data_IF_624951121157
#
_entry.id   IF_624951121157
#
_cell.length_a   1.000
_cell.length_b   1.000
_cell.length_c   1.000
_cell.angle_alpha   90.00
_cell.angle_beta   90.00
_cell.angle_gamma   90.00
#
_symmetry.space_group_name_H-M   'P 1'
#
loop_
_entity.id
_entity.type
_entity.pdbx_description
1 polymer ?
#
# COMPACT_ATOMS: atom_id res chain seq x y z
N UNK A 1 4.67 -2.37 130.62
CA UNK A 1 5.27 -2.78 129.02
C UNK A 1 4.44 -4.24 128.26
N UNK A 2 3.72 -4.18 127.62
CA UNK A 2 2.97 -5.33 127.36
C UNK A 2 2.75 -5.59 125.69
N UNK A 3 4.09 -5.88 125.01
CA UNK A 3 3.64 -5.98 123.58
C UNK A 3 2.46 -7.02 123.24
N UNK A 4 1.90 -6.23 122.51
CA UNK A 4 0.59 -6.62 121.35
C UNK A 4 0.82 -7.32 120.25
N UNK A 5 1.04 -8.80 120.55
CA UNK A 5 1.16 -9.54 118.90
C UNK A 5 -0.14 -9.47 118.24
N UNK A 6 -0.17 -8.50 116.86
CA UNK A 6 -0.88 -8.52 115.84
C UNK A 6 -1.17 -10.01 115.92
N UNK A 7 -2.26 -10.50 115.37
CA UNK A 7 -2.52 -11.68 114.91
C UNK A 7 -1.78 -11.35 113.41
N UNK A 8 -1.20 -12.84 112.93
CA UNK A 8 -0.92 -13.38 111.55
C UNK A 8 -2.23 -13.46 110.57
N UNK A 9 -1.51 -12.90 109.38
CA UNK A 9 -2.69 -12.68 108.59
C UNK A 9 -3.61 -13.42 108.03
N UNK A 10 -4.80 -13.24 107.74
CA UNK A 10 -6.05 -13.87 107.12
C UNK A 10 -5.61 -13.54 105.39
N UNK A 11 -4.48 -15.16 105.32
CA UNK A 11 -4.30 -16.02 103.54
C UNK A 11 -4.96 -16.89 104.55
N UNK A 12 -6.20 -17.03 103.87
CA UNK A 12 -7.43 -17.58 103.99
C UNK A 12 -6.68 -18.62 102.60
N UNK A 13 -5.89 -19.89 102.79
CA UNK A 13 -5.77 -20.92 101.69
C UNK A 13 -7.38 -21.34 101.36
N UNK A 14 -7.54 -20.90 100.00
CA UNK A 14 -9.07 -21.51 99.34
C UNK A 14 -8.20 -22.84 98.72
N UNK A 15 -8.92 -24.42 100.03
CA UNK A 15 -8.15 -25.43 99.08
C UNK A 15 -9.30 -25.50 98.20
N UNK A 16 -9.16 -25.44 96.93
CA UNK A 16 -9.70 -25.95 96.32
C UNK A 16 -9.53 -27.47 95.94
N UNK A 17 -10.21 -28.04 96.34
CA UNK A 17 -10.38 -29.39 95.62
C UNK A 17 -10.04 -29.78 94.17
N UNK A 18 -9.18 -30.98 94.31
CA UNK A 18 -9.23 -31.28 92.43
C UNK A 18 -10.74 -31.81 91.95
N UNK A 19 -10.26 -31.45 90.55
CA UNK A 19 -9.50 -30.65 90.05
C UNK A 19 -9.92 -28.90 89.65
N UNK A 20 -10.22 -28.69 89.84
CA UNK A 20 -10.31 -26.90 90.41
C UNK A 20 -9.13 -26.39 90.81
N UNK A 21 -8.50 -26.56 91.69
CA UNK A 21 -7.17 -26.23 91.62
C UNK A 21 -6.27 -26.29 90.25
N UNK A 22 -5.96 -26.96 89.67
CA UNK A 22 -5.87 -27.32 88.43
C UNK A 22 -5.51 -26.36 87.39
N UNK A 23 -7.13 -26.17 87.09
CA UNK A 23 -7.64 -25.46 86.52
C UNK A 23 -7.27 -23.70 86.35
N UNK A 24 -7.41 -23.37 88.04
CA UNK A 24 -7.46 -21.83 88.40
C UNK A 24 -6.04 -21.96 88.11
N UNK A 25 -4.67 -22.58 88.46
CA UNK A 25 -3.47 -22.22 88.43
C UNK A 25 -3.22 -21.89 86.10
N UNK A 26 -3.90 -22.16 85.84
CA UNK A 26 -3.80 -22.55 84.21
C UNK A 26 -4.62 -20.90 83.32
N UNK A 27 -5.84 -20.82 84.51
CA UNK A 27 -6.27 -19.03 83.82
C UNK A 27 -5.43 -18.26 83.32
N UNK A 28 -4.15 -17.82 84.41
CA UNK A 28 -3.26 -16.83 83.82
C UNK A 28 -2.57 -16.68 82.52
N UNK A 29 -2.84 -18.10 82.03
CA UNK A 29 -1.87 -18.24 80.91
C UNK A 29 -2.80 -18.22 79.68
N UNK A 30 -4.13 -19.35 79.97
CA UNK A 30 -4.93 -19.40 78.91
C UNK A 30 -5.57 -18.16 78.49
N UNK A 31 -5.76 -17.52 79.70
CA UNK A 31 -6.89 -15.98 78.97
C UNK A 31 -6.41 -15.08 78.28
N UNK A 32 -4.85 -14.70 77.96
CA UNK A 32 -4.00 -14.22 77.56
C UNK A 32 -3.94 -14.41 75.86
N UNK A 33 -3.47 -15.99 76.04
CA UNK A 33 -3.49 -16.74 75.15
C UNK A 33 -4.79 -16.85 74.03
N UNK A 34 -5.79 -16.73 74.91
CA UNK A 34 -7.38 -16.66 73.86
C UNK A 34 -7.35 -15.18 72.97
N UNK A 35 -7.19 -14.26 74.00
CA UNK A 35 -7.66 -13.02 73.64
C UNK A 35 -6.81 -12.59 72.65
N UNK A 36 -5.11 -13.10 72.81
CA UNK A 36 -4.05 -12.87 71.22
C UNK A 36 -4.64 -13.87 70.38
N UNK A 37 -4.89 -14.46 70.63
CA UNK A 37 -5.82 -15.39 68.56
C UNK A 37 -6.64 -15.02 68.64
N UNK A 38 -7.62 -14.51 69.38
CA UNK A 38 -8.84 -14.10 68.77
C UNK A 38 -8.55 -12.35 67.92
N UNK A 39 -7.40 -11.90 68.47
CA UNK A 39 -6.42 -10.51 68.07
C UNK A 39 -6.22 -10.82 66.69
N UNK A 40 -5.32 -12.09 66.52
CA UNK A 40 -4.90 -12.55 65.29
C UNK A 40 -5.48 -13.06 64.24
N UNK A 41 -6.74 -13.55 64.78
CA UNK A 41 -7.90 -13.83 63.80
C UNK A 41 -8.86 -12.62 63.31
N UNK A 42 -8.69 -11.54 64.11
CA UNK A 42 -9.57 -10.43 63.67
C UNK A 42 -8.98 -9.39 62.49
N UNK A 43 -7.71 -9.56 63.19
CA UNK A 43 -6.86 -8.32 62.32
C UNK A 43 -6.75 -9.26 60.58
N UNK A 44 -6.72 -10.16 60.56
CA UNK A 44 -6.70 -11.10 59.39
C UNK A 44 -7.69 -10.55 57.77
N UNK A 45 -8.78 -9.78 58.66
CA UNK A 45 -9.92 -8.74 57.64
C UNK A 45 -8.99 -7.87 57.26
N UNK A 46 -8.07 -7.11 57.78
CA UNK A 46 -7.40 -5.77 57.24
C UNK A 46 -6.04 -5.80 56.69
N UNK A 47 -5.71 -7.04 56.19
CA UNK A 47 -4.67 -7.74 55.71
C UNK A 47 -5.36 -8.14 53.97
N UNK A 48 -4.59 -7.97 53.03
CA UNK A 48 -4.57 -8.06 51.55
C UNK A 48 -5.05 -9.66 51.30
N UNK A 49 -5.29 -10.21 50.59
CA UNK A 49 -6.48 -11.66 50.45
C UNK A 49 -4.89 -12.55 50.27
N UNK A 50 -3.93 -12.04 49.39
CA UNK A 50 -3.01 -12.86 48.81
C UNK A 50 -1.59 -12.93 49.44
N UNK A 51 -2.03 -11.86 50.79
CA UNK A 51 -0.30 -11.71 51.70
C UNK A 51 0.13 -12.90 52.20
N UNK A 52 1.01 -13.70 52.52
CA UNK A 52 1.60 -14.65 52.83
C UNK A 52 1.57 -14.03 55.12
N UNK A 53 1.79 -12.90 54.92
CA UNK A 53 1.33 -12.46 55.76
C UNK A 53 0.40 -12.97 57.01
N UNK A 54 -1.10 -12.54 55.97
CA UNK A 54 -2.70 -13.33 56.20
C UNK A 54 -2.70 -14.53 56.86
N UNK A 55 -2.02 -15.42 55.91
CA UNK A 55 -2.01 -16.84 56.81
C UNK A 55 -1.26 -17.15 57.73
N UNK A 56 0.02 -16.20 57.73
CA UNK A 56 0.66 -16.34 59.29
C UNK A 56 0.11 -15.84 60.39
N UNK A 57 -0.37 -14.88 60.48
CA UNK A 57 -1.68 -14.41 61.59
C UNK A 57 -2.68 -15.35 61.77
N UNK A 58 -3.47 -15.52 60.29
CA UNK A 58 -4.16 -17.20 61.33
C UNK A 58 -4.01 -17.88 61.79
N UNK A 59 -2.44 -18.61 60.92
CA UNK A 59 -1.88 -19.79 61.58
C UNK A 59 -1.37 -19.84 63.28
N UNK A 60 -0.57 -18.34 63.17
CA UNK A 60 -0.30 -17.93 65.04
C UNK A 60 -1.48 -17.84 65.91
N UNK A 61 -2.57 -17.58 65.44
CA UNK A 61 -4.34 -17.03 65.74
C UNK A 61 -4.80 -18.37 66.67
N UNK A 62 -4.36 -19.64 64.97
CA UNK A 62 -5.28 -20.89 65.61
C UNK A 62 -4.42 -21.37 66.67
N UNK A 63 -2.87 -21.29 66.34
CA UNK A 63 -2.00 -22.25 66.89
C UNK A 63 -2.05 -21.67 68.67
N UNK A 64 -2.41 -20.93 69.13
CA UNK A 64 -2.89 -19.97 70.26
C UNK A 64 -4.19 -20.49 71.14
N UNK A 65 -5.06 -20.49 69.76
CA UNK A 65 -6.16 -21.57 70.51
C UNK A 65 -6.01 -22.74 70.65
N UNK A 66 -5.47 -23.60 69.61
CA UNK A 66 -5.08 -25.15 70.15
C UNK A 66 -4.39 -25.11 71.78
N UNK A 67 -3.40 -24.58 71.51
CA UNK A 67 -2.24 -23.98 73.08
C UNK A 67 -3.34 -23.86 74.43
N UNK A 68 -4.01 -23.08 74.21
CA UNK A 68 -4.89 -22.98 75.12
C UNK A 68 -6.01 -23.84 75.67
N UNK A 69 -6.44 -24.72 74.20
CA UNK A 69 -7.29 -25.69 74.33
C UNK A 69 -6.79 -26.94 75.21
N UNK A 70 -5.48 -26.64 74.74
CA UNK A 70 -4.98 -28.42 75.39
C UNK A 70 -4.41 -28.26 76.45
N UNK A 71 -4.23 -26.67 77.09
CA UNK A 71 -3.93 -26.31 78.27
C UNK A 71 -5.10 -26.88 79.25
N UNK A 72 -6.33 -25.91 79.08
CA UNK A 72 -7.17 -26.33 79.65
C UNK A 72 -7.74 -28.28 79.98
N UNK A 73 -7.83 -29.21 78.57
CA UNK A 73 -7.70 -30.09 78.81
C UNK A 73 -6.66 -31.38 79.48
N UNK A 74 -5.55 -30.78 79.46
CA UNK A 74 -4.61 -31.29 79.77
C UNK A 74 -4.93 -31.06 81.69
N UNK A 75 -4.81 -29.71 82.06
CA UNK A 75 -5.34 -29.31 83.52
C UNK A 75 -6.87 -29.79 84.02
N UNK A 76 -7.70 -29.95 82.92
CA UNK A 76 -8.70 -30.69 83.88
C UNK A 76 -9.19 -32.04 84.03
N UNK A 77 -8.16 -32.80 82.73
CA UNK A 77 -8.35 -34.26 82.87
C UNK A 77 -7.01 -34.95 83.31
N UNK A 78 -5.83 -34.20 83.21
CA UNK A 78 -4.23 -35.11 83.41
C UNK A 78 -4.53 -35.81 84.47
N UNK A 79 -5.02 -35.65 85.44
CA UNK A 79 -5.30 -35.89 86.63
C UNK A 79 -6.49 -37.57 86.74
N UNK A 80 -7.17 -37.03 85.83
CA UNK A 80 -8.33 -37.83 86.40
C UNK A 80 -9.44 -38.88 85.18
N UNK A 81 -8.86 -39.07 83.91
CA UNK A 81 -8.82 -39.27 82.61
C UNK A 81 -9.36 -40.86 83.03
N UNK A 82 -10.36 -41.31 82.14
CA UNK A 82 -11.26 -42.65 82.47
C UNK A 82 -10.47 -43.79 82.29
N UNK A 83 -9.16 -43.74 82.21
CA UNK A 83 -8.16 -44.79 82.18
C UNK A 83 -7.85 -46.20 83.15
N UNK A 84 -7.22 -47.43 83.25
CA UNK A 84 -6.69 -48.09 84.38
C UNK A 84 -5.19 -47.31 84.60
N UNK A 85 -5.27 -47.15 86.41
CA UNK A 85 -4.30 -46.64 86.53
C UNK A 85 -2.96 -46.66 86.45
N UNK A 86 -2.45 -47.82 85.55
CA UNK A 86 -1.38 -47.67 84.56
C UNK A 86 -1.46 -47.20 83.41
N UNK A 87 -2.74 -46.38 82.90
CA UNK A 87 -2.66 -45.55 81.87
C UNK A 87 -2.48 -43.78 81.95
N UNK A 88 -1.89 -43.35 83.29
CA UNK A 88 -1.26 -42.11 83.44
C UNK A 88 -0.80 -41.68 82.09
N UNK A 89 -0.80 -40.38 81.65
CA UNK A 89 0.24 -39.75 80.32
C UNK A 89 0.99 -39.48 81.57
N UNK A 90 1.87 -40.51 81.22
CA UNK A 90 3.69 -40.51 81.92
C UNK A 90 4.15 -38.96 82.03
N UNK A 91 3.67 -38.02 82.78
CA UNK A 91 4.56 -36.83 82.46
C UNK A 91 3.57 -35.98 83.17
N UNK A 92 2.19 -36.03 83.45
CA UNK A 92 1.63 -35.66 84.42
C UNK A 92 2.01 -34.43 85.65
N UNK A 93 2.71 -35.54 86.64
CA UNK A 93 3.59 -34.78 87.40
C UNK A 93 4.28 -33.80 87.39
N UNK A 94 5.50 -33.80 86.10
CA UNK A 94 6.52 -33.27 85.85
C UNK A 94 6.04 -32.30 85.37
N UNK A 95 4.44 -32.20 84.30
CA UNK A 95 4.24 -31.19 84.01
C UNK A 95 3.86 -29.67 84.88
N UNK A 96 2.80 -30.86 85.82
CA UNK A 96 1.93 -29.95 86.97
C UNK A 96 3.44 -29.27 87.94
N UNK A 97 4.47 -29.88 88.05
CA UNK A 97 5.68 -29.24 88.76
C UNK A 97 6.34 -28.68 88.33
N UNK A 98 6.40 -28.12 86.62
CA UNK A 98 6.96 -27.50 85.99
C UNK A 98 6.39 -26.15 85.90
N UNK A 99 4.64 -26.64 85.71
CA UNK A 99 4.12 -25.43 85.74
C UNK A 99 4.00 -24.28 87.18
N UNK A 100 3.60 -25.49 87.92
CA UNK A 100 3.54 -24.67 89.11
C UNK A 100 5.54 -23.81 89.58
N UNK A 101 6.00 -24.99 89.00
CA UNK A 101 7.85 -24.29 89.39
C UNK A 101 7.67 -22.98 88.50
N UNK A 102 7.17 -22.62 87.31
CA UNK A 102 7.00 -21.77 86.73
C UNK A 102 6.04 -20.41 87.17
N UNK A 103 4.73 -20.93 87.60
CA UNK A 103 4.06 -19.99 88.29
C UNK A 103 4.55 -19.62 89.43
N UNK A 104 5.62 -20.74 90.56
CA UNK A 104 6.05 -19.93 91.83
C UNK A 104 7.40 -19.01 90.96
N UNK A 105 8.00 -19.36 90.04
CA UNK A 105 8.36 -18.46 89.47
C UNK A 105 8.22 -16.97 89.14
N UNK A 106 7.58 -17.07 88.49
CA UNK A 106 6.85 -15.62 88.12
C UNK A 106 6.09 -15.04 89.09
N UNK A 107 5.17 -15.60 89.92
CA UNK A 107 4.33 -14.92 90.91
C UNK A 107 4.48 -15.37 92.46
N UNK A 108 5.66 -15.87 92.52
CA UNK A 108 6.05 -16.37 94.23
C UNK A 108 7.20 -15.15 94.15
N UNK A 109 6.86 -14.29 93.38
CA UNK A 109 7.24 -12.90 93.43
C UNK A 109 6.69 -11.82 93.02
N UNK A 110 6.11 -10.82 93.99
CA UNK A 110 5.22 -9.78 94.00
C UNK A 110 5.65 -8.81 93.06
N UNK A 111 7.18 -8.56 92.97
CA UNK A 111 8.00 -8.14 91.69
C UNK A 111 7.92 -8.80 90.55
N UNK A 112 8.03 -9.94 90.09
CA UNK A 112 8.16 -10.78 88.98
C UNK A 112 6.47 -10.76 88.46
N UNK A 113 5.67 -10.42 89.54
CA UNK A 113 4.19 -10.78 89.08
C UNK A 113 3.48 -9.41 88.81
N UNK A 114 4.21 -8.13 89.34
CA UNK A 114 4.09 -6.95 88.61
C UNK A 114 4.57 -6.72 86.94
N UNK A 115 6.21 -7.29 87.11
CA UNK A 115 6.26 -7.07 85.94
C UNK A 115 6.33 -7.76 84.89
N UNK A 116 5.42 -8.82 85.05
CA UNK A 116 4.56 -9.76 84.58
C UNK A 116 3.30 -9.09 83.90
N UNK A 117 2.57 -8.61 84.67
CA UNK A 117 1.29 -7.93 84.30
C UNK A 117 1.60 -6.45 83.44
N UNK A 118 2.75 -5.84 83.54
CA UNK A 118 3.34 -5.10 82.96
C UNK A 118 3.85 -4.97 81.93
N UNK A 119 4.29 -6.03 81.53
CA UNK A 119 4.85 -6.50 79.86
C UNK A 119 3.51 -6.95 79.35
N UNK A 120 2.42 -8.09 79.68
CA UNK A 120 1.06 -8.13 79.08
C UNK A 120 0.73 -6.66 78.60
N UNK A 121 0.19 -6.10 79.83
CA UNK A 121 -0.09 -4.68 79.51
C UNK A 121 0.71 -3.50 78.39
N UNK A 122 1.76 -3.65 78.38
CA UNK A 122 2.56 -3.05 77.43
C UNK A 122 2.74 -3.88 75.79
N UNK A 123 2.46 -5.50 75.92
CA UNK A 123 2.40 -5.81 74.57
C UNK A 123 0.99 -5.51 73.90
N UNK A 124 -0.38 -6.27 74.79
CA UNK A 124 -1.55 -5.67 74.47
C UNK A 124 -1.63 -3.95 74.13
N UNK A 125 -0.69 -2.93 74.94
CA UNK A 125 -0.99 -1.62 74.20
C UNK A 125 -0.16 -1.08 72.78
N UNK A 126 0.92 -2.70 72.29
CA UNK A 126 1.08 -2.29 71.29
C UNK A 126 0.48 -3.02 70.26
N UNK A 127 -0.12 -4.02 70.37
CA UNK A 127 -0.69 -4.91 69.70
C UNK A 127 -2.17 -3.49 69.24
N UNK A 128 -2.93 -4.05 70.35
CA UNK A 128 -3.78 -2.77 70.35
C UNK A 128 -4.00 -1.44 69.52
N UNK A 129 -2.45 -1.12 69.32
CA UNK A 129 -2.00 0.48 69.27
C UNK A 129 -1.71 -0.13 66.94
N UNK A 130 -1.22 -1.11 67.23
CA UNK A 130 -0.70 -1.53 65.29
C UNK A 130 -1.88 -2.28 64.97
N UNK A 131 -2.84 -3.22 65.43
CA UNK A 131 -4.42 -3.66 65.20
C UNK A 131 -5.50 -2.74 65.11
N UNK A 132 -5.35 -2.14 65.87
CA UNK A 132 -6.90 -1.23 66.37
C UNK A 132 -7.05 -0.36 65.51
N UNK A 133 -5.15 1.03 65.45
CA UNK A 133 -5.05 1.73 63.89
C UNK A 133 -4.99 1.08 62.83
N UNK A 134 -5.74 0.99 62.27
CA UNK A 134 -5.47 0.30 60.77
C UNK A 134 -4.85 1.36 59.88
N UNK A 135 -3.77 1.27 59.10
CA UNK A 135 -2.69 1.82 58.46
C UNK A 135 -3.82 2.22 57.47
N UNK A 136 -3.87 3.63 57.70
CA UNK A 136 -4.75 4.52 56.82
C UNK A 136 -6.04 3.65 55.94
N UNK A 137 -7.10 3.67 55.77
CA UNK A 137 -8.19 2.98 55.14
C UNK A 137 -8.48 4.00 53.54
N UNK A 138 -7.81 5.20 53.76
CA UNK A 138 -7.14 5.64 52.45
C UNK A 138 -6.34 4.85 51.43
N UNK A 139 -5.02 4.36 51.83
CA UNK A 139 -3.97 3.98 51.42
C UNK A 139 -4.39 2.54 50.31
N UNK A 140 -5.42 1.71 50.87
CA UNK A 140 -5.71 0.30 49.93
C UNK A 140 -6.80 0.77 48.69
N UNK A 141 -7.37 2.02 49.66
CA UNK A 141 -8.30 2.82 48.41
C UNK A 141 -7.74 3.29 47.24
N UNK A 142 -6.87 3.77 47.60
CA UNK A 142 -5.74 4.59 46.72
C UNK A 142 -4.75 3.47 45.96
N UNK A 143 -4.21 2.29 46.56
CA UNK A 143 -3.87 1.70 45.68
C UNK A 143 -5.05 0.55 44.70
N UNK A 144 -6.13 0.68 45.44
CA UNK A 144 -7.44 -0.26 44.19
C UNK A 144 -7.44 0.92 43.44
N UNK A 145 -7.64 2.47 43.28
CA UNK A 145 -7.90 2.89 42.69
C UNK A 145 -6.14 3.40 41.56
N UNK A 146 -5.23 3.25 41.86
CA UNK A 146 -4.03 3.48 41.62
C UNK A 146 -4.22 2.17 39.98
N UNK A 147 -4.43 1.21 41.13
CA UNK A 147 -4.24 -0.25 39.78
C UNK A 147 -5.60 -0.04 38.68
N UNK A 148 -6.43 0.35 39.03
CA UNK A 148 -7.53 0.25 37.95
C UNK A 148 -7.33 1.39 36.99
N UNK A 149 -6.92 2.70 37.51
CA UNK A 149 -6.50 3.38 36.78
C UNK A 149 -5.41 3.14 35.85
N UNK A 150 -4.41 2.33 36.25
CA UNK A 150 -2.96 1.89 35.68
C UNK A 150 -3.93 0.88 34.67
N UNK A 151 -4.38 0.11 35.00
CA UNK A 151 -5.01 -1.27 33.93
C UNK A 151 -5.97 -0.80 32.95
N UNK A 152 -6.72 0.39 33.22
CA UNK A 152 -7.59 1.25 32.30
C UNK A 152 -6.50 2.02 31.67
N UNK A 153 -5.30 2.51 32.06
CA UNK A 153 -4.15 3.34 31.00
C UNK A 153 -3.66 2.10 30.30
N UNK A 154 -3.41 0.75 30.82
CA UNK A 154 -2.85 0.06 29.44
C UNK A 154 -4.02 -0.69 28.66
N UNK A 155 -4.84 -0.73 29.32
CA UNK A 155 -6.33 -0.92 28.24
C UNK A 155 -6.27 0.07 26.90
N UNK A 156 -6.41 1.48 27.57
CA UNK A 156 -6.27 2.63 26.36
C UNK A 156 -5.00 2.95 25.58
N UNK A 157 -4.15 2.25 26.32
CA UNK A 157 -3.00 2.32 25.39
C UNK A 157 -2.82 1.50 24.23
N UNK A 158 -3.14 0.38 24.39
CA UNK A 158 -3.53 -0.88 23.43
C UNK A 158 -4.51 -0.32 22.18
N UNK A 159 -5.87 0.20 22.64
CA UNK A 159 -6.52 0.44 21.97
C UNK A 159 -6.31 1.85 21.10
N UNK A 160 -5.36 2.64 21.53
CA UNK A 160 -4.63 3.77 20.46
C UNK A 160 -3.62 2.75 19.66
N UNK A 161 -2.69 2.22 20.33
CA UNK A 161 -1.91 1.39 19.44
C UNK A 161 -2.66 0.63 18.04
N UNK A 162 -3.90 -0.03 18.28
CA UNK A 162 -4.72 -0.75 17.19
C UNK A 162 -5.31 0.74 16.25
N UNK A 163 -5.74 1.87 16.90
CA UNK A 163 -6.34 2.34 15.97
C UNK A 163 -5.23 3.11 15.29
N UNK A 164 -4.19 3.25 15.84
CA UNK A 164 -2.93 4.14 14.67
C UNK A 164 -2.44 3.33 13.99
N UNK A 165 -2.22 1.92 14.33
CA UNK A 165 -2.42 0.66 13.19
C UNK A 165 -3.50 0.49 12.07
N UNK A 166 -4.58 0.75 12.38
CA UNK A 166 -5.83 0.79 11.44
C UNK A 166 -5.78 2.04 10.51
N UNK A 167 -5.01 3.25 11.13
CA UNK A 167 -5.19 4.42 10.98
C UNK A 167 -4.14 4.72 9.58
N UNK A 168 -3.05 3.52 9.77
CA UNK A 168 -2.02 3.50 9.13
C UNK A 168 -2.67 2.45 7.70
N UNK A 169 -2.80 1.69 8.07
CA UNK A 169 -3.50 0.58 7.33
C UNK A 169 -4.85 1.44 6.19
N UNK A 170 -5.52 2.20 6.86
CA UNK A 170 -6.36 2.78 5.95
C UNK A 170 -5.61 3.93 5.36
N UNK A 171 -4.68 4.57 5.73
CA UNK A 171 -3.98 5.86 4.86
C UNK A 171 -3.41 4.93 3.32
N UNK A 172 -2.92 3.48 3.67
CA UNK A 172 -1.98 2.90 3.09
C UNK A 172 -3.07 2.51 1.77
N UNK A 173 -4.07 2.16 2.50
CA UNK A 173 -5.29 1.73 1.14
C UNK A 173 -5.61 3.23 0.47
N UNK A 174 -6.07 4.13 1.16
CA UNK A 174 -6.51 5.31 0.37
C UNK A 174 -5.32 5.86 -0.44
N UNK A 175 -4.53 5.56 0.06
CA UNK A 175 -3.04 5.91 -1.44
C UNK A 175 -2.91 5.20 -2.53
N UNK A 176 -3.01 3.84 -2.30
CA UNK A 176 -3.23 2.93 -3.29
C UNK A 176 -4.47 3.03 -3.90
N UNK A 177 -5.90 3.59 -3.55
CA UNK A 177 -7.17 3.99 -4.82
C UNK A 177 -6.72 4.91 -4.85
N UNK A 178 -6.03 5.64 -4.84
CA UNK A 178 -5.68 7.56 -5.55
C UNK A 178 -4.81 6.87 -6.59
N UNK A 179 -4.08 5.76 -6.35
CA UNK A 179 -3.11 5.69 -7.36
C UNK A 179 -3.83 4.87 -8.43
N UNK A 180 -4.68 3.88 -8.35
CA UNK A 180 -5.29 3.51 -9.19
C UNK A 180 -6.49 4.48 -9.73
N UNK A 181 -7.32 5.50 -9.40
CA UNK A 181 -7.79 6.21 -9.72
C UNK A 181 -6.92 7.26 -11.04
N UNK A 182 -5.87 7.95 -10.61
CA UNK A 182 -5.15 8.52 -11.44
C UNK A 182 -4.90 7.50 -12.79
N UNK A 183 -4.35 6.11 -12.54
CA UNK A 183 -4.32 5.63 -13.59
C UNK A 183 -5.47 5.18 -14.65
N UNK A 184 -6.44 4.90 -14.09
CA UNK A 184 -7.69 4.72 -15.01
C UNK A 184 -8.28 5.84 -15.57
N UNK A 185 -7.80 7.43 -15.03
CA UNK A 185 -7.94 8.55 -15.67
C UNK A 185 -6.81 8.88 -16.63
N UNK A 186 -6.13 8.34 -16.49
CA UNK A 186 -5.09 9.07 -17.48
C UNK A 186 -5.33 8.19 -18.50
N UNK A 187 -6.03 6.45 -18.95
CA UNK A 187 -6.58 5.53 -19.28
C UNK A 187 -7.96 6.23 -20.14
N UNK A 188 -8.72 6.69 -19.05
CA UNK A 188 -9.93 7.26 -19.87
C UNK A 188 -9.50 8.62 -20.88
N UNK A 189 -8.82 9.49 -20.52
CA UNK A 189 -7.91 10.16 -21.09
C UNK A 189 -7.39 9.98 -22.62
N UNK A 190 -6.84 8.65 -22.77
CA UNK A 190 -5.95 8.25 -23.91
C UNK A 190 -7.07 7.64 -24.65
N UNK A 191 -8.43 7.05 -23.88
CA UNK A 191 -9.17 6.42 -24.62
C UNK A 191 -9.89 7.30 -25.73
N UNK A 192 -10.18 9.01 -24.58
CA UNK A 192 -11.23 9.79 -25.11
C UNK A 192 -10.17 10.57 -26.01
N UNK A 193 -8.87 10.75 -26.44
CA UNK A 193 -8.17 11.18 -27.55
C UNK A 193 -8.41 10.28 -28.72
N UNK A 194 -8.03 9.25 -28.32
CA UNK A 194 -8.29 7.87 -29.47
C UNK A 194 -9.93 8.22 -30.02
N UNK A 195 -10.77 8.01 -29.58
CA UNK A 195 -11.82 8.03 -29.87
C UNK A 195 -12.00 9.46 -31.08
N UNK A 196 -11.47 10.77 -30.28
CA UNK A 196 -11.45 11.90 -30.73
C UNK A 196 -10.78 11.78 -32.61
N UNK A 197 -9.98 11.12 -32.43
CA UNK A 197 -9.08 10.84 -33.67
C UNK A 197 -9.58 10.03 -34.20
N UNK A 198 -10.19 9.12 -33.94
CA UNK A 198 -10.93 7.96 -34.65
C UNK A 198 -12.07 8.70 -35.11
N UNK A 199 -13.00 9.61 -34.39
CA UNK A 199 -14.16 10.29 -35.22
C UNK A 199 -14.08 11.12 -36.31
N UNK A 200 -12.54 12.09 -36.30
CA UNK A 200 -11.82 12.77 -37.22
C UNK A 200 -11.75 12.25 -38.46
N UNK A 201 -10.65 10.70 -38.42
CA UNK A 201 -10.53 9.99 -39.60
C UNK A 201 -12.16 9.64 -40.00
N UNK A 202 -12.98 9.02 -39.42
CA UNK A 202 -14.60 9.09 -39.70
C UNK A 202 -15.31 9.62 -40.72
N UNK A 203 -14.90 11.08 -39.78
CA UNK A 203 -15.44 12.15 -40.98
C UNK A 203 -14.52 12.49 -42.10
N UNK A 204 -13.27 12.47 -42.02
CA UNK A 204 -12.51 12.97 -43.22
C UNK A 204 -12.93 11.84 -44.18
N UNK A 205 -12.97 10.53 -44.30
CA UNK A 205 -13.55 9.41 -44.95
C UNK A 205 -14.98 9.64 -45.46
N UNK A 206 -15.94 9.92 -44.33
CA UNK A 206 -17.29 10.12 -44.98
C UNK A 206 -17.11 11.27 -45.99
N UNK A 207 -16.45 12.23 -46.20
CA UNK A 207 -15.95 13.26 -46.89
C UNK A 207 -15.52 13.35 -48.02
N UNK A 208 -14.26 11.83 -48.40
CA UNK A 208 -13.51 11.35 -49.06
C UNK A 208 -14.43 10.62 -50.39
N UNK A 209 -15.49 10.03 -49.65
CA UNK A 209 -16.57 8.81 -49.91
C UNK A 209 -17.54 9.61 -50.67
N UNK A 210 -17.93 10.36 -49.96
CA UNK A 210 -18.71 11.73 -50.88
C UNK A 210 -18.39 12.24 -51.82
N UNK A 211 -17.18 12.96 -52.06
CA UNK A 211 -16.68 13.38 -53.07
C UNK A 211 -16.27 12.20 -54.06
N UNK A 212 -16.07 11.29 -54.02
CA UNK A 212 -15.81 10.00 -55.11
C UNK A 212 -17.00 9.83 -55.52
N UNK A 213 -18.34 9.62 -54.89
CA UNK A 213 -19.88 9.12 -55.12
C UNK A 213 -19.92 10.42 -56.56
N UNK A 214 -19.50 11.97 -55.86
CA UNK A 214 -20.14 12.92 -56.74
C UNK A 214 -19.47 12.90 -57.94
N UNK A 215 -17.90 12.68 -58.26
CA UNK A 215 -16.85 12.01 -59.22
C UNK A 215 -17.36 11.26 -60.28
N UNK A 216 -17.93 10.31 -59.70
CA UNK A 216 -18.33 8.72 -60.36
C UNK A 216 -19.92 9.26 -60.84
N UNK A 217 -20.53 9.68 -60.62
CA UNK A 217 -21.74 10.73 -61.14
C UNK A 217 -21.14 11.70 -61.89
N UNK A 218 -20.57 12.44 -61.81
CA UNK A 218 -19.79 13.54 -63.20
C UNK A 218 -19.28 12.84 -64.10
N UNK A 219 -18.80 11.31 -63.96
CA UNK A 219 -18.46 10.24 -65.21
C UNK A 219 -19.21 9.55 -65.57
N UNK A 220 -19.81 9.31 -64.89
CA UNK A 220 -21.34 8.99 -65.47
C UNK A 220 -22.03 9.60 -66.52
N UNK A 221 -22.37 11.24 -66.46
CA UNK A 221 -22.83 11.83 -67.14
C UNK A 221 -21.90 12.52 -68.32
N UNK A 222 -21.13 12.49 -68.12
CA UNK A 222 -20.00 12.80 -69.27
C UNK A 222 -19.69 11.54 -70.34
N UNK A 223 -19.70 10.27 -70.16
CA UNK A 223 -19.95 9.39 -70.80
C UNK A 223 -21.13 8.86 -71.66
N UNK A 224 -21.72 9.15 -70.88
CA UNK A 224 -23.50 9.63 -71.44
C UNK A 224 -23.26 10.75 -72.69
N UNK A 225 -22.78 11.79 -72.67
CA UNK A 225 -22.75 13.12 -72.84
C UNK A 225 -21.78 12.61 -74.69
N UNK A 226 -20.86 12.00 -73.86
CA UNK A 226 -19.64 11.07 -75.37
C UNK A 226 -20.17 10.01 -76.04
N UNK A 227 -21.54 9.21 -75.81
CA UNK A 227 -22.43 8.07 -76.08
C UNK A 227 -23.27 9.02 -77.15
N UNK A 228 -24.21 9.93 -76.57
CA UNK A 228 -24.86 10.76 -78.00
C UNK A 228 -24.10 11.55 -78.77
N UNK A 229 -23.01 11.89 -78.59
CA UNK A 229 -22.41 12.35 -79.08
C UNK A 229 -21.78 11.86 -80.36
N UNK A 230 -21.26 10.60 -79.73
CA UNK A 230 -20.69 9.13 -80.53
C UNK A 230 -22.16 8.87 -81.28
N UNK A 231 -23.10 8.89 -81.38
CA UNK A 231 -24.93 8.11 -82.31
C UNK A 231 -24.74 9.36 -83.06
N UNK A 232 -24.84 10.64 -82.28
CA UNK A 232 -25.04 11.66 -83.66
C UNK A 232 -23.94 11.92 -84.88
N UNK A 233 -22.30 11.60 -84.56
CA UNK A 233 -20.95 11.35 -85.12
C UNK A 233 -21.55 10.37 -86.44
N UNK A 234 -21.79 9.57 -85.44
CA UNK A 234 -22.36 8.01 -86.55
C UNK A 234 -23.48 8.14 -87.44
N UNK A 235 -24.33 9.00 -87.38
CA UNK A 235 -25.59 9.55 -87.78
C UNK A 235 -25.19 10.44 -89.38
N UNK A 236 -23.99 11.50 -88.57
CA UNK A 236 -24.02 12.06 -89.85
C UNK A 236 -22.45 11.34 -90.63
N UNK A 237 -21.91 10.43 -90.11
CA UNK A 237 -21.14 9.26 -91.28
C UNK A 237 -21.84 8.68 -92.06
N UNK A 238 -23.02 8.38 -91.90
CA UNK A 238 -23.93 7.41 -92.67
C UNK A 238 -24.12 8.48 -93.43
N UNK A 239 -25.02 9.55 -93.01
CA UNK A 239 -25.27 10.86 -94.02
C UNK A 239 -23.96 10.87 -95.25
N UNK A 240 -23.01 11.08 -94.85
CA UNK A 240 -22.16 11.57 -95.38
C UNK A 240 -21.85 10.02 -96.23
N UNK A 241 -21.72 9.22 -96.10
CA UNK A 241 -21.29 8.27 -96.56
C UNK A 241 -22.25 7.79 -97.62
N UNK A 242 -23.49 8.29 -97.45
CA UNK A 242 -24.69 8.39 -98.59
C UNK A 242 -24.48 9.27 -99.49
N UNK A 243 -23.81 10.49 -99.10
CA UNK A 243 -23.56 11.71 -100.06
C UNK A 243 -22.47 11.45 -100.65
N UNK A 244 -21.38 10.43 -100.31
CA UNK A 244 -20.13 10.35 -100.81
C UNK A 244 -20.47 9.14 -102.02
N UNK A 245 -21.42 8.08 -101.92
CA UNK A 245 -21.84 7.00 -102.84
C UNK A 245 -22.67 7.81 -104.06
N UNK A 246 -23.19 8.92 -103.36
CA UNK A 246 -24.15 9.30 -104.40
C UNK A 246 -22.76 10.79 -105.41
N UNK A 247 -21.94 10.96 -104.95
CA UNK A 247 -20.79 12.05 -104.96
C UNK A 247 -20.01 11.03 -106.31
N UNK A 248 -19.52 9.94 -105.79
CA UNK A 248 -18.79 8.87 -106.35
C UNK A 248 -19.16 8.34 -107.81
N UNK A 249 -20.72 7.65 -107.31
CA UNK A 249 -21.97 7.98 -108.57
C UNK A 249 -21.59 8.91 -109.64
N UNK A 250 -21.70 10.33 -109.42
CA UNK A 250 -21.26 11.06 -109.53
C UNK A 250 -19.58 11.36 -110.53
N UNK A 251 -19.03 11.22 -109.67
CA UNK A 251 -17.32 11.32 -110.16
C UNK A 251 -16.81 9.80 -111.11
N UNK A 252 -17.69 8.76 -111.62
CA UNK A 252 -17.66 7.65 -112.59
C UNK A 252 -17.50 8.40 -113.49
N UNK A 253 -17.60 9.89 -114.06
CA UNK A 253 -17.06 10.13 -115.20
C UNK A 253 -15.36 10.61 -114.92
N UNK A 254 -14.82 10.42 -116.40
CA UNK A 254 -13.11 10.55 -116.13
C UNK A 254 -12.26 11.81 -116.12
N UNK A 255 -11.71 11.89 -115.01
CA UNK A 255 -10.65 13.06 -115.36
C UNK A 255 -9.93 12.92 -114.17
N UNK A 256 -8.29 12.29 -114.18
CA UNK A 256 -6.96 12.70 -114.28
C UNK A 256 -6.22 13.20 -112.62
N UNK A 257 -5.31 12.59 -111.92
CA UNK A 257 -4.40 13.08 -111.11
C UNK A 257 -4.31 14.18 -111.74
N UNK A 258 -3.36 15.15 -110.24
CA UNK A 258 -2.02 15.64 -110.99
C UNK A 258 -1.35 15.91 -109.72
N UNK A 259 0.30 14.78 -109.98
CA UNK A 259 1.12 14.64 -109.16
C UNK A 259 1.75 15.88 -108.67
N UNK A 260 1.75 15.98 -107.65
CA UNK A 260 2.48 17.68 -106.73
C UNK A 260 4.06 16.94 -106.17
N UNK A 261 5.08 17.59 -106.35
CA UNK A 261 6.37 18.06 -105.76
C UNK A 261 6.69 17.08 -104.42
N UNK A 262 7.59 16.25 -105.06
CA UNK A 262 9.17 15.23 -104.57
C UNK A 262 9.58 16.32 -103.74
N UNK A 263 9.76 17.53 -103.88
CA UNK A 263 10.61 18.36 -103.04
C UNK A 263 10.11 18.82 -101.52
N UNK A 264 8.68 18.96 -101.83
CA UNK A 264 8.04 19.35 -100.63
C UNK A 264 8.36 17.62 -99.53
N UNK A 265 8.60 16.88 -100.27
CA UNK A 265 9.05 15.43 -99.66
C UNK A 265 10.22 15.19 -98.75
N UNK A 266 11.26 15.55 -99.63
CA UNK A 266 12.60 15.54 -99.15
C UNK A 266 12.93 16.70 -98.08
N UNK A 267 12.46 17.86 -98.24
CA UNK A 267 12.29 19.15 -97.22
C UNK A 267 11.48 18.47 -95.90
N UNK A 268 10.62 17.80 -95.94
CA UNK A 268 9.76 16.98 -94.74
C UNK A 268 10.34 15.89 -94.01
N UNK A 269 11.08 14.89 -94.76
CA UNK A 269 11.71 13.69 -94.66
C UNK A 269 13.39 14.22 -93.67
N UNK A 270 13.71 15.60 -93.98
CA UNK A 270 14.88 16.53 -93.45
C UNK A 270 14.64 16.66 -92.12
N UNK A 271 13.10 17.43 -92.29
CA UNK A 271 12.99 17.57 -90.79
C UNK A 271 12.23 16.50 -89.85
N UNK A 272 11.76 15.60 -90.13
CA UNK A 272 11.82 14.18 -89.65
C UNK A 272 12.62 13.67 -89.21
N UNK A 273 14.36 13.48 -89.71
CA UNK A 273 15.53 12.85 -89.09
C UNK A 273 15.84 13.94 -88.27
N UNK A 274 15.93 15.06 -88.81
CA UNK A 274 16.00 16.13 -87.61
C UNK A 274 15.59 16.25 -85.96
N UNK A 275 14.28 15.60 -86.39
CA UNK A 275 12.97 15.57 -85.09
C UNK A 275 13.69 14.23 -84.65
N UNK A 276 13.93 13.19 -84.91
CA UNK A 276 14.03 12.01 -84.28
C UNK A 276 15.18 11.95 -83.81
N UNK A 277 16.59 12.61 -84.19
CA UNK A 277 17.38 12.83 -83.87
C UNK A 277 17.81 13.05 -82.85
N UNK A 278 16.80 14.86 -82.23
CA UNK A 278 16.02 15.65 -80.96
C UNK A 278 15.83 14.62 -80.35
N UNK A 279 15.05 13.60 -80.54
CA UNK A 279 13.69 12.71 -79.63
C UNK A 279 14.96 12.04 -79.13
N UNK A 280 15.80 11.47 -79.96
CA UNK A 280 16.35 10.53 -79.70
C UNK A 280 17.88 10.92 -78.32
N UNK A 281 18.36 11.93 -78.68
CA UNK A 281 19.02 13.08 -77.82
C UNK A 281 18.28 13.31 -76.36
N UNK A 282 16.83 13.89 -76.45
CA UNK A 282 16.29 13.47 -75.29
C UNK A 282 15.89 12.78 -74.60
N UNK A 283 16.12 11.46 -75.38
CA UNK A 283 15.68 10.34 -74.57
C UNK A 283 16.66 9.84 -73.97
N UNK A 284 18.10 9.80 -74.36
CA UNK A 284 19.45 9.82 -73.94
C UNK A 284 19.67 10.20 -72.22
N UNK A 285 19.08 11.73 -72.34
CA UNK A 285 18.82 12.66 -71.74
C UNK A 285 18.24 12.47 -70.30
N UNK A 286 17.24 11.79 -70.60
CA UNK A 286 16.26 11.38 -69.80
C UNK A 286 16.35 10.32 -68.90
N UNK A 287 16.70 9.53 -69.56
CA UNK A 287 17.47 7.69 -69.51
C UNK A 287 18.81 8.58 -68.32
N UNK A 288 19.68 9.39 -68.42
CA UNK A 288 21.13 9.59 -67.59
C UNK A 288 20.12 10.60 -66.54
N UNK A 289 19.47 11.29 -66.43
CA UNK A 289 18.28 11.72 -65.39
C UNK A 289 17.72 10.81 -64.28
N UNK A 290 17.30 9.60 -64.86
CA UNK A 290 16.74 8.37 -64.19
C UNK A 290 17.90 8.20 -63.16
N UNK A 291 18.61 7.35 -64.09
CA UNK A 291 19.94 7.02 -63.24
C UNK A 291 20.54 7.93 -62.10
N UNK A 292 20.84 9.54 -62.32
CA UNK A 292 20.95 10.37 -61.49
C UNK A 292 19.99 10.19 -60.53
N UNK A 293 18.79 10.64 -60.77
CA UNK A 293 17.67 10.14 -59.94
C UNK A 293 18.05 9.01 -58.96
N UNK A 294 17.81 8.11 -59.42
CA UNK A 294 17.75 6.53 -58.57
C UNK A 294 19.09 6.82 -57.76
N UNK A 295 20.18 6.87 -58.08
CA UNK A 295 21.49 6.97 -57.19
C UNK A 295 21.27 8.35 -56.06
N UNK A 296 20.89 9.06 -56.37
CA UNK A 296 20.38 10.44 -55.55
C UNK A 296 19.60 9.61 -54.33
N UNK A 297 18.60 8.81 -54.75
CA UNK A 297 17.30 8.42 -53.79
C UNK A 297 17.91 7.72 -52.66
N UNK A 298 19.14 6.52 -53.62
CA UNK A 298 19.81 5.87 -52.78
C UNK A 298 20.87 6.37 -51.58
N UNK A 299 21.35 7.70 -52.19
CA UNK A 299 22.12 8.00 -51.41
C UNK A 299 21.47 8.82 -50.15
N UNK A 300 19.68 9.19 -50.32
CA UNK A 300 19.15 9.56 -49.06
C UNK A 300 18.43 8.49 -48.40
N UNK A 301 18.54 7.22 -48.78
CA UNK A 301 18.11 6.62 -47.85
C UNK A 301 19.28 6.05 -46.64
N UNK A 302 20.48 5.95 -47.50
CA UNK A 302 21.66 5.57 -46.40
C UNK A 302 21.67 7.11 -45.67
N UNK A 303 21.39 7.90 -45.85
CA UNK A 303 21.67 9.39 -45.01
C UNK A 303 20.27 9.31 -44.10
N UNK A 304 19.37 8.79 -44.37
CA UNK A 304 18.60 8.76 -43.30
C UNK A 304 18.93 7.22 -42.47
N UNK A 305 19.47 6.48 -42.71
CA UNK A 305 20.00 5.24 -42.04
C UNK A 305 21.35 6.01 -40.97
N UNK A 306 22.08 6.86 -41.64
CA UNK A 306 23.31 7.33 -40.59
C UNK A 306 22.35 8.66 -39.36
N UNK A 307 21.50 9.55 -39.93
CA UNK A 307 21.26 10.06 -38.88
C UNK A 307 20.10 8.91 -37.63
N UNK A 308 19.39 8.13 -38.16
CA UNK A 308 19.48 7.48 -37.54
C UNK A 308 19.94 6.36 -36.19
N UNK A 309 21.47 6.27 -36.63
CA UNK A 309 22.36 5.79 -36.06
C UNK A 309 23.48 6.30 -35.40
N UNK A 310 23.06 8.04 -35.76
CA UNK A 310 23.77 9.00 -34.90
C UNK A 310 23.67 9.91 -33.70
N UNK A 311 24.29 10.37 -33.09
CA UNK A 311 24.18 11.10 -31.69
C UNK A 311 22.97 11.85 -31.18
N UNK A 312 22.71 12.74 -32.15
CA UNK A 312 21.88 13.46 -31.91
C UNK A 312 20.67 13.05 -31.38
N UNK A 313 20.07 14.26 -30.90
CA UNK A 313 18.78 14.08 -29.76
C UNK A 313 17.19 13.90 -30.91
N UNK A 314 16.25 12.98 -29.88
CA UNK A 314 15.68 12.61 -30.44
C UNK A 314 14.46 13.29 -31.56
N UNK A 315 14.23 15.01 -31.26
CA UNK A 315 13.84 16.42 -31.70
C UNK A 315 15.12 16.06 -33.23
N UNK A 316 15.80 16.49 -33.09
CA UNK A 316 17.17 16.82 -34.10
C UNK A 316 16.86 15.53 -34.86
N UNK A 317 16.82 14.57 -34.67
CA UNK A 317 16.61 13.23 -35.59
C UNK A 317 15.28 13.42 -36.26
N UNK A 318 14.17 13.60 -35.94
CA UNK A 318 13.24 13.74 -36.73
C UNK A 318 12.75 14.79 -37.59
N UNK A 319 13.42 15.90 -36.71
CA UNK A 319 13.61 16.85 -37.79
C UNK A 319 14.32 17.03 -38.88
N UNK A 320 15.58 16.21 -39.22
CA UNK A 320 16.41 15.57 -40.05
C UNK A 320 15.63 14.87 -41.11
N UNK A 321 15.04 13.70 -40.81
CA UNK A 321 14.60 12.42 -41.23
C UNK A 321 13.39 13.05 -42.28
N UNK A 322 12.60 14.09 -41.47
CA UNK A 322 11.73 14.98 -42.44
C UNK A 322 12.21 15.76 -43.28
N UNK A 323 12.93 16.19 -43.26
CA UNK A 323 13.62 17.20 -44.29
C UNK A 323 13.87 16.11 -45.28
N UNK A 324 14.85 15.35 -44.96
CA UNK A 324 15.54 13.85 -46.05
C UNK A 324 14.36 13.39 -47.23
N UNK A 325 13.27 12.95 -46.12
CA UNK A 325 11.95 12.72 -46.68
C UNK A 325 11.55 13.84 -47.76
N UNK A 326 11.33 14.53 -47.18
CA UNK A 326 10.36 15.87 -48.49
C UNK A 326 11.30 16.39 -49.43
N UNK A 327 12.94 15.84 -48.89
CA UNK A 327 13.49 15.96 -50.28
C UNK A 327 13.49 14.72 -51.53
N UNK A 328 13.83 14.09 -51.06
CA UNK A 328 13.41 12.45 -51.87
C UNK A 328 11.67 12.41 -52.47
N UNK A 329 10.72 12.84 -51.72
CA UNK A 329 9.66 13.25 -52.54
C UNK A 329 10.01 14.67 -53.55
N UNK A 330 10.71 16.06 -53.25
CA UNK A 330 10.80 16.27 -54.80
C UNK A 330 11.39 15.57 -56.04
N UNK A 331 12.52 14.82 -55.38
CA UNK A 331 13.52 14.53 -56.40
C UNK A 331 12.60 13.70 -57.19
N UNK A 332 11.97 12.59 -56.70
CA UNK A 332 10.99 11.88 -57.22
C UNK A 332 9.66 12.20 -58.03
N UNK A 333 9.35 13.54 -58.08
CA UNK A 333 8.39 14.68 -59.17
C UNK A 333 9.41 14.54 -59.92
N UNK A 334 10.68 14.78 -59.94
CA UNK A 334 11.82 15.88 -61.08
C UNK A 334 11.83 15.14 -62.19
N UNK A 335 11.86 13.35 -61.39
CA UNK A 335 12.56 12.30 -62.60
C UNK A 335 11.71 11.81 -63.47
N UNK A 336 10.26 11.77 -63.37
CA UNK A 336 9.42 11.48 -64.32
C UNK A 336 9.15 11.70 -65.57
N UNK A 337 8.96 10.73 -66.29
CA UNK A 337 8.85 10.79 -68.08
C UNK A 337 8.12 11.51 -68.57
N UNK A 338 8.66 12.48 -70.00
CA UNK A 338 7.70 13.65 -69.95
C UNK A 338 6.01 13.10 -70.67
N UNK A 339 5.43 11.96 -70.90
CA UNK A 339 3.90 11.66 -71.26
C UNK A 339 3.00 11.94 -69.79
N UNK A 340 3.70 11.66 -68.26
CA UNK A 340 2.41 11.95 -67.42
C UNK A 340 2.59 13.26 -66.50
N UNK A 341 3.15 14.03 -67.16
CA UNK A 341 3.31 15.55 -66.73
C UNK A 341 1.70 16.31 -66.57
N UNK A 342 0.97 15.84 -65.91
CA UNK A 342 -0.11 17.90 -65.67
C UNK A 342 0.16 19.08 -66.58
N UNK A 343 -0.43 19.11 -67.69
CA UNK A 343 -0.16 20.55 -68.06
C UNK A 343 0.30 21.92 -67.05
N UNK A 344 -0.03 21.60 -66.02
CA UNK A 344 0.07 22.39 -65.02
C UNK A 344 1.50 22.62 -64.23
N UNK A 345 2.12 21.95 -64.29
CA UNK A 345 3.52 21.76 -63.88
C UNK A 345 4.71 22.40 -64.21
N UNK A 346 5.31 22.97 -62.79
CA UNK A 346 6.45 23.89 -63.77
C UNK A 346 7.02 23.41 -64.48
N UNK A 347 8.03 23.78 -65.54
CA UNK A 347 8.93 23.45 -65.91
C UNK A 347 10.37 23.51 -65.36
N UNK A 348 10.77 22.42 -63.92
CA UNK A 348 12.08 22.98 -63.48
C UNK A 348 12.96 22.41 -64.66
N UNK A 349 14.23 22.74 -64.24
CA UNK A 349 15.47 22.66 -64.86
C UNK A 349 16.14 21.58 -63.69
N UNK A 350 16.19 20.31 -64.54
CA UNK A 350 16.89 19.05 -63.87
C UNK A 350 17.68 19.48 -63.14
N UNK A 351 18.85 20.11 -64.10
CA UNK A 351 20.43 19.89 -63.58
C UNK A 351 20.48 20.95 -62.68
N UNK A 352 19.91 22.22 -62.24
CA UNK A 352 19.82 23.24 -61.60
C UNK A 352 19.20 22.91 -60.32
N UNK A 353 17.95 21.56 -60.02
CA UNK A 353 17.61 21.24 -59.06
C UNK A 353 18.46 20.16 -58.81
N UNK A 354 19.04 19.31 -59.28
CA UNK A 354 19.73 17.98 -58.34
C UNK A 354 20.94 18.68 -58.03
N UNK A 355 21.85 19.83 -58.38
CA UNK A 355 22.63 20.22 -57.96
C UNK A 355 22.47 21.48 -56.50
N UNK A 356 21.37 21.70 -56.60
CA UNK A 356 20.83 22.30 -55.07
C UNK A 356 20.69 21.35 -54.26
N UNK A 357 19.95 19.95 -54.62
CA UNK A 357 19.42 18.80 -53.81
C UNK A 357 21.26 17.96 -52.97
N UNK A 358 22.26 18.37 -54.01
CA UNK A 358 23.41 17.51 -54.05
C UNK A 358 24.47 18.93 -52.51
N UNK A 359 24.16 20.16 -52.91
CA UNK A 359 24.63 20.68 -51.69
C UNK A 359 23.66 20.57 -50.14
N UNK A 360 22.40 20.51 -50.72
CA UNK A 360 21.86 20.13 -49.30
C UNK A 360 22.13 18.79 -48.43
N UNK A 361 22.37 18.10 -49.46
CA UNK A 361 22.45 16.88 -48.42
C UNK A 361 24.04 16.82 -48.36
N UNK A 362 25.43 17.35 -48.83
CA UNK A 362 26.80 17.90 -48.19
C UNK A 362 26.76 18.43 -47.01
N UNK A 363 25.49 19.53 -46.83
CA UNK A 363 25.12 20.09 -45.56
C UNK A 363 24.84 19.81 -44.33
N UNK A 364 23.62 18.57 -45.02
CA UNK A 364 23.41 17.69 -43.73
C UNK A 364 24.54 16.95 -43.60
N UNK A 365 25.23 16.11 -44.61
CA UNK A 365 26.38 15.09 -43.70
C UNK A 365 27.71 15.92 -43.11
N UNK A 366 27.63 17.13 -43.15
CA UNK A 366 28.20 17.90 -42.15
C UNK A 366 27.83 17.95 -41.05
N UNK A 367 26.37 18.38 -41.12
CA UNK A 367 25.76 18.39 -39.47
C UNK A 367 26.01 17.35 -38.78
N UNK A 368 25.66 15.84 -39.20
CA UNK A 368 25.87 14.81 -38.60
C UNK A 368 27.17 14.29 -38.16
N UNK A 369 28.31 14.86 -38.80
CA UNK A 369 29.68 14.56 -38.51
C UNK A 369 30.17 15.53 -38.11
N UNK A 370 29.95 16.69 -37.35
CA UNK A 370 30.26 17.81 -35.98
C UNK A 370 29.88 17.46 -35.22
N UNK A 371 29.09 16.62 -34.59
CA UNK A 371 28.25 16.71 -32.99
C UNK A 371 28.69 14.86 -32.79
#
# INVERSE_FOLDING_TARGET
>A
MTYYSLPVGIVGKIDFEFPMSDLVAVIPYVLPLIFVGTLFVLYQRYLPREGLRRNLFIFLGVLCFGVSFFMVLYSGFGSGWWGPPSFTFGSWWAFMTGLQGLTDLVFGSVALGVLYVAIVCVLFGVFAYKIIAPPNPDFVKMTEALRTANDGLKSAKSQVQNLESENKRMKEFVSEKEDTLSSLQSQLDALKSQVGEGSKSFTEMEAKLKAATTQAESVASKEEELLATMAQKDQRISSLQGELTIAKSKLELPRAMPTGDLATLKAVETKLKAAEAKLESMNRRAETATEVADSVISDLAHLISQVESSRLDAQGKKAITTLIESLGKAVNRVSRPPGERTPEEPRVEMIGAVMMIHEIVDTIKKMTRGT
#
